data_IF_875141149927
#
_entry.id   IF_875141149927
#
_cell.length_a   1.000
_cell.length_b   1.000
_cell.length_c   1.000
_cell.angle_alpha   90.00
_cell.angle_beta   90.00
_cell.angle_gamma   90.00
#
_symmetry.space_group_name_H-M   'P 1'
#
loop_
_entity.id
_entity.type
_entity.pdbx_description
1 polymer ?
#
# COMPACT_ATOMS: atom_id res chain seq x y z
N UNK A 1 -41.91 -22.82 -25.81
CA UNK A 1 -40.33 -22.39 -25.74
C UNK A 1 -39.49 -23.25 -25.81
N UNK A 2 -38.26 -23.15 -26.59
CA UNK A 2 -36.79 -23.89 -26.27
C UNK A 2 -36.65 -24.15 -24.78
N UNK A 3 -36.20 -24.77 -24.48
CA UNK A 3 -35.04 -24.78 -23.20
C UNK A 3 -34.05 -23.78 -23.14
N UNK A 4 -33.57 -23.36 -24.21
CA UNK A 4 -32.52 -22.80 -24.39
C UNK A 4 -33.13 -21.25 -24.35
N UNK A 5 -34.10 -20.99 -25.13
CA UNK A 5 -35.24 -19.82 -24.39
C UNK A 5 -35.25 -19.38 -23.32
N UNK A 6 -35.98 -20.52 -22.48
CA UNK A 6 -36.34 -20.04 -21.05
C UNK A 6 -34.39 -20.00 -20.47
N UNK A 7 -33.82 -20.54 -20.78
CA UNK A 7 -32.26 -20.29 -20.07
C UNK A 7 -31.92 -18.56 -20.75
N UNK A 8 -32.17 -18.29 -22.13
CA UNK A 8 -31.79 -16.73 -22.09
C UNK A 8 -32.51 -15.86 -21.23
N UNK A 9 -34.00 -15.82 -21.15
CA UNK A 9 -34.42 -15.39 -20.98
C UNK A 9 -34.16 -15.15 -18.90
N UNK A 10 -34.47 -16.46 -18.36
CA UNK A 10 -33.87 -15.80 -17.01
C UNK A 10 -32.54 -15.16 -16.91
N UNK A 11 -31.23 -15.71 -18.08
CA UNK A 11 -30.15 -14.89 -17.86
C UNK A 11 -30.42 -12.82 -18.23
N UNK A 12 -31.42 -12.96 -19.05
CA UNK A 12 -31.31 -11.86 -19.13
C UNK A 12 -32.38 -10.72 -17.58
N UNK A 13 -33.19 -11.57 -17.44
CA UNK A 13 -34.00 -10.94 -15.82
C UNK A 13 -33.32 -11.05 -15.05
N UNK A 14 -32.21 -12.04 -14.52
CA UNK A 14 -31.26 -11.76 -13.96
C UNK A 14 -30.27 -10.58 -13.73
N UNK A 15 -29.78 -10.08 -14.92
CA UNK A 15 -28.86 -9.00 -15.24
C UNK A 15 -29.66 -7.77 -15.57
N UNK A 16 -31.37 -7.69 -15.73
CA UNK A 16 -31.91 -6.69 -15.46
C UNK A 16 -32.06 -6.65 -13.94
N UNK A 17 -32.27 -7.61 -13.29
CA UNK A 17 -32.35 -7.41 -11.29
C UNK A 17 -30.86 -6.57 -10.86
N UNK A 18 -29.65 -7.14 -11.63
CA UNK A 18 -28.40 -6.26 -11.00
C UNK A 18 -28.56 -4.93 -11.16
N UNK A 19 -29.06 -4.69 -12.33
CA UNK A 19 -28.33 -3.41 -12.78
C UNK A 19 -29.88 -2.40 -12.11
N UNK A 20 -30.90 -3.05 -11.39
CA UNK A 20 -31.89 -2.22 -10.76
C UNK A 20 -31.47 -2.02 -9.29
N UNK A 21 -30.70 -3.46 -8.69
CA UNK A 21 -29.78 -3.08 -7.81
C UNK A 21 -28.79 -2.14 -7.72
N UNK A 22 -27.91 -2.19 -8.53
CA UNK A 22 -27.07 -0.78 -8.43
C UNK A 22 -27.48 0.37 -8.50
N UNK A 23 -29.00 0.81 -9.47
CA UNK A 23 -29.46 1.58 -9.32
C UNK A 23 -30.24 1.82 -7.90
N UNK A 24 -30.39 1.07 -7.38
CA UNK A 24 -31.52 1.21 -5.95
C UNK A 24 -30.11 1.98 -4.77
N UNK A 25 -28.94 0.66 -5.34
CA UNK A 25 -28.18 1.28 -3.78
C UNK A 25 -27.09 2.12 -4.29
N UNK A 26 -27.70 2.95 -5.55
CA UNK A 26 -26.80 3.92 -6.28
C UNK A 26 -27.32 5.61 -5.02
N UNK A 27 -26.54 6.05 -3.89
CA UNK A 27 -27.24 6.91 -3.48
C UNK A 27 -27.12 8.56 -3.88
N UNK A 28 -28.21 9.42 -4.38
CA UNK A 28 -27.60 10.35 -5.15
C UNK A 28 -26.76 11.01 -4.51
N UNK A 29 -25.71 11.55 -4.16
CA UNK A 29 -25.24 12.82 -3.67
C UNK A 29 -26.07 14.11 -4.11
N UNK A 30 -27.15 14.62 -3.77
CA UNK A 30 -27.76 15.90 -4.16
C UNK A 30 -27.03 16.96 -3.09
N UNK A 31 -26.29 17.58 -3.83
CA UNK A 31 -26.00 19.13 -3.76
C UNK A 31 -27.03 19.78 -3.37
N UNK A 32 -27.60 20.26 -2.15
CA UNK A 32 -29.19 21.23 -2.43
C UNK A 32 -28.13 22.41 -3.07
N UNK A 33 -28.73 23.79 -3.96
CA UNK A 33 -28.82 24.74 -4.51
C UNK A 33 -29.17 25.24 -3.16
N UNK A 34 -28.36 26.44 -2.75
CA UNK A 34 -29.05 26.93 -1.33
C UNK A 34 -29.77 28.03 -1.94
N UNK A 35 -31.14 27.76 -1.63
CA UNK A 35 -32.20 28.65 -1.57
C UNK A 35 -32.75 29.13 -0.45
N UNK A 36 -32.25 29.94 0.57
CA UNK A 36 -32.75 31.00 1.77
C UNK A 36 -32.41 32.00 2.45
N UNK A 37 -31.59 32.81 1.39
CA UNK A 37 -31.22 33.94 1.91
C UNK A 37 -32.64 34.90 2.36
N UNK A 38 -32.79 34.44 3.54
CA UNK A 38 -33.52 35.64 4.57
C UNK A 38 -33.40 34.82 6.01
N UNK A 39 -33.05 36.36 7.21
CA UNK A 39 -33.09 36.34 8.41
C UNK A 39 -31.83 36.11 9.44
N UNK A 40 -30.54 36.42 8.94
CA UNK A 40 -29.94 36.77 10.32
C UNK A 40 -30.18 36.02 11.91
N UNK A 41 -28.95 36.56 13.19
CA UNK A 41 -27.50 36.11 12.78
C UNK A 41 -27.18 35.16 13.99
N UNK A 42 -25.82 34.00 13.73
CA UNK A 42 -25.70 33.45 14.53
C UNK A 42 -24.11 32.76 14.22
N UNK A 43 -23.25 33.36 14.43
CA UNK A 43 -22.40 32.88 14.53
C UNK A 43 -21.32 32.04 12.87
N UNK A 44 -20.64 32.86 12.83
CA UNK A 44 -19.27 32.78 11.51
C UNK A 44 -18.97 31.16 12.37
N UNK A 45 -19.42 29.99 12.02
CA UNK A 45 -18.56 28.75 11.88
C UNK A 45 -17.94 29.10 10.90
N UNK A 46 -16.58 29.26 11.78
CA UNK A 46 -15.03 29.17 10.34
C UNK A 46 -15.44 27.81 9.71
N UNK A 47 -15.22 28.14 8.28
CA UNK A 47 -15.10 26.74 7.33
C UNK A 47 -14.13 25.75 8.49
N UNK A 48 -14.26 24.63 7.96
CA UNK A 48 -13.39 23.71 8.33
C UNK A 48 -11.86 24.20 7.76
N UNK A 49 -11.38 24.39 8.86
CA UNK A 49 -9.71 25.08 8.28
C UNK A 49 -9.78 23.88 8.09
N UNK A 50 -9.09 23.46 6.72
CA UNK A 50 -8.34 22.43 6.20
C UNK A 50 -7.40 22.79 6.92
N UNK A 51 -6.29 22.22 7.54
CA UNK A 51 -5.14 22.16 7.96
C UNK A 51 -4.48 22.88 7.23
N UNK A 52 -3.61 24.35 7.25
CA UNK A 52 -2.39 24.48 6.17
C UNK A 52 -1.61 23.40 5.77
N UNK A 53 -1.94 21.77 5.30
CA UNK A 53 -0.63 21.20 5.43
C UNK A 53 0.96 21.78 5.17
N UNK A 54 1.60 21.58 6.18
CA UNK A 54 3.24 22.40 5.96
C UNK A 54 3.48 21.29 5.08
N UNK A 55 3.69 21.65 3.77
CA UNK A 55 4.64 20.53 2.44
C UNK A 55 5.83 20.44 3.04
N UNK A 56 6.64 21.32 3.48
CA UNK A 56 7.72 21.02 4.32
C UNK A 56 7.75 20.20 5.39
N UNK A 57 6.84 20.56 6.30
CA UNK A 57 6.91 19.43 7.40
C UNK A 57 6.46 18.26 7.09
N UNK A 58 5.59 18.02 6.34
CA UNK A 58 5.20 16.67 5.62
C UNK A 58 6.60 15.75 5.12
N UNK A 59 6.88 16.76 3.89
CA UNK A 59 8.66 15.61 3.28
C UNK A 59 9.24 15.73 4.63
N UNK A 60 9.65 16.67 5.60
CA UNK A 60 10.40 16.05 6.70
C UNK A 60 9.95 14.69 7.48
N UNK A 61 8.68 14.90 7.96
CA UNK A 61 8.42 13.65 8.75
C UNK A 61 8.34 12.73 7.92
N UNK A 62 7.96 12.68 6.30
CA UNK A 62 8.38 11.53 5.25
C UNK A 62 9.51 10.81 6.02
N UNK A 63 10.40 11.82 5.16
CA UNK A 63 12.11 11.08 5.55
C UNK A 63 12.10 10.63 6.49
N UNK A 64 12.00 11.11 7.97
CA UNK A 64 12.70 11.05 8.93
C UNK A 64 11.65 9.53 9.28
N UNK A 65 10.89 9.43 9.08
CA UNK A 65 9.87 8.19 9.41
C UNK A 65 10.39 6.92 8.77
N UNK A 66 10.50 7.29 7.03
CA UNK A 66 10.67 6.35 5.98
C UNK A 66 12.25 5.98 6.05
N UNK A 67 13.50 6.46 6.32
CA UNK A 67 14.48 6.67 6.90
C UNK A 67 14.98 4.64 7.37
N UNK A 68 14.21 4.99 8.85
CA UNK A 68 14.33 4.04 9.86
C UNK A 68 13.86 2.54 8.97
N UNK A 69 12.50 2.94 8.47
CA UNK A 69 12.07 1.62 8.15
C UNK A 69 13.15 1.03 7.03
N UNK A 70 13.02 1.40 6.03
CA UNK A 70 14.22 1.44 4.82
C UNK A 70 15.50 0.97 5.51
N UNK A 71 16.46 1.24 6.39
CA UNK A 71 17.52 1.29 6.43
C UNK A 71 17.66 -0.41 7.35
N UNK A 72 16.39 -0.28 8.00
CA UNK A 72 16.15 -1.57 9.24
C UNK A 72 15.56 -3.06 7.61
N UNK A 73 14.81 -2.82 6.84
CA UNK A 73 14.58 -4.15 6.06
C UNK A 73 16.08 -3.94 5.27
N UNK A 74 16.85 -3.41 4.61
CA UNK A 74 18.13 -3.78 3.89
C UNK A 74 19.03 -4.32 4.75
N UNK A 75 18.88 -4.13 6.22
CA UNK A 75 19.96 -5.16 7.47
C UNK A 75 19.39 -6.50 7.22
N UNK A 76 17.84 -6.11 7.48
CA UNK A 76 17.70 -7.41 7.50
C UNK A 76 17.30 -8.62 6.78
N UNK A 77 17.50 -7.94 4.89
CA UNK A 77 17.81 -8.57 3.97
C UNK A 77 19.39 -9.27 3.47
N UNK A 78 20.14 -7.68 3.94
CA UNK A 78 21.36 -8.34 3.96
C UNK A 78 21.80 -9.37 4.84
N UNK A 79 21.53 -9.58 6.31
CA UNK A 79 21.86 -10.40 7.15
C UNK A 79 21.58 -11.74 7.13
N UNK A 80 20.09 -12.13 6.47
CA UNK A 80 18.95 -13.09 5.67
C UNK A 80 20.46 -13.81 5.04
N UNK A 81 20.37 -13.07 3.71
CA UNK A 81 20.74 -13.89 2.97
C UNK A 81 22.84 -14.21 3.13
N UNK A 82 23.43 -13.61 3.67
CA UNK A 82 24.55 -13.64 4.56
C UNK A 82 24.66 -14.63 5.44
N UNK A 83 23.89 -14.90 6.17
CA UNK A 83 24.16 -16.68 7.00
C UNK A 83 23.18 -17.27 6.61
N UNK A 84 22.44 -17.43 5.50
CA UNK A 84 21.69 -18.39 4.48
C UNK A 84 22.97 -19.45 3.78
N UNK A 85 24.18 -18.63 3.20
CA UNK A 85 25.23 -19.00 2.62
C UNK A 85 26.33 -19.57 3.34
N UNK A 86 26.39 -19.26 4.74
CA UNK A 86 27.84 -19.39 5.36
C UNK A 86 27.31 -20.37 6.07
N UNK A 87 25.74 -20.97 6.54
CA UNK A 87 25.41 -21.92 7.59
C UNK A 87 24.78 -22.37 7.31
N UNK A 88 25.50 -24.54 7.43
CA UNK A 88 24.86 -25.73 7.19
C UNK A 88 24.19 -26.03 8.15
N UNK A 89 22.76 -25.14 8.69
CA UNK A 89 22.28 -25.49 9.63
C UNK A 89 21.06 -26.60 9.02
N UNK A 90 20.65 -27.17 10.57
CA UNK A 90 19.55 -27.99 10.29
C UNK A 90 18.42 -27.70 10.06
N UNK A 91 17.49 -28.31 9.63
CA UNK A 91 16.06 -27.29 8.46
C UNK A 91 15.33 -26.87 9.49
N UNK A 92 14.93 -27.64 10.66
CA UNK A 92 14.48 -26.89 11.38
C UNK A 92 14.36 -25.59 12.27
N UNK A 93 15.47 -25.29 12.35
CA UNK A 93 16.08 -23.80 12.79
C UNK A 93 16.31 -22.88 11.84
N UNK A 94 16.50 -23.48 10.48
CA UNK A 94 16.36 -22.57 9.88
C UNK A 94 15.01 -21.65 9.20
N UNK A 95 14.09 -22.85 9.34
CA UNK A 95 12.53 -22.48 9.20
C UNK A 95 12.13 -21.56 10.02
N UNK A 96 12.47 -21.69 11.77
CA UNK A 96 12.11 -20.23 11.90
C UNK A 96 13.11 -19.05 12.28
N UNK A 97 13.95 -18.83 11.87
CA UNK A 97 14.67 -17.97 11.36
C UNK A 97 14.09 -17.00 10.53
N UNK A 98 13.39 -17.92 9.29
CA UNK A 98 12.80 -17.84 8.05
C UNK A 98 11.54 -16.91 8.51
N UNK A 99 10.74 -17.70 9.39
CA UNK A 99 9.47 -17.11 9.50
C UNK A 99 9.71 -15.76 10.39
N UNK A 100 10.81 -15.51 11.23
CA UNK A 100 11.18 -14.37 12.33
C UNK A 100 11.15 -12.63 11.35
N UNK A 101 12.04 -13.41 10.12
CA UNK A 101 12.44 -12.61 9.14
C UNK A 101 11.18 -12.06 8.35
N UNK A 102 10.05 -12.82 7.70
CA UNK A 102 8.82 -12.84 7.45
C UNK A 102 8.46 -11.52 7.84
N UNK A 103 7.91 -12.57 8.88
CA UNK A 103 7.31 -11.57 9.93
C UNK A 103 7.74 -10.05 10.15
N UNK A 104 8.75 -9.78 10.69
CA UNK A 104 9.89 -8.60 10.58
C UNK A 104 9.24 -7.81 9.28
N UNK A 105 9.73 -8.45 7.88
CA UNK A 105 9.39 -7.76 6.87
C UNK A 105 7.82 -7.10 6.77
N UNK A 106 7.72 -8.03 7.35
CA UNK A 106 5.62 -7.82 7.10
C UNK A 106 5.43 -6.41 8.34
N UNK A 107 5.83 -6.65 9.32
CA UNK A 107 5.84 -5.21 10.11
C UNK A 107 6.39 -4.05 9.92
N UNK A 108 7.76 -3.97 9.04
CA UNK A 108 8.18 -3.06 8.40
C UNK A 108 7.38 -2.28 6.89
N UNK A 109 6.62 -3.46 6.58
CA UNK A 109 5.55 -3.16 5.42
C UNK A 109 4.44 -2.31 5.73
N UNK A 110 3.86 -2.67 7.05
CA UNK A 110 2.91 -2.35 7.26
C UNK A 110 2.64 -0.86 7.93
N UNK A 111 4.16 -0.32 8.32
CA UNK A 111 4.13 0.74 9.08
C UNK A 111 5.19 1.69 7.30
N UNK A 112 5.34 1.24 6.92
CA UNK A 112 5.75 1.83 5.48
C UNK A 112 4.24 2.40 5.28
N UNK A 113 3.20 1.53 4.92
CA UNK A 113 2.13 1.76 4.27
C UNK A 113 1.12 2.82 5.18
N UNK A 114 1.46 2.85 6.61
CA UNK A 114 0.65 3.73 7.37
C UNK A 114 1.32 5.08 7.21
N UNK A 115 2.42 5.54 6.84
CA UNK A 115 3.06 6.53 6.25
C UNK A 115 2.04 7.80 5.21
N UNK A 116 1.73 8.89 5.99
CA UNK A 116 1.34 9.82 5.01
C UNK A 116 2.66 10.21 3.72
N UNK A 117 1.92 10.10 2.33
CA UNK A 117 2.78 10.27 1.93
C UNK A 117 2.86 11.42 0.83
N UNK A 118 3.88 12.45 1.03
CA UNK A 118 3.52 13.69 -0.23
C UNK A 118 3.56 13.17 -1.92
N UNK A 119 3.26 14.08 -2.42
CA UNK A 119 3.15 13.80 -3.85
C UNK A 119 3.83 13.79 -4.65
N UNK A 120 5.45 13.90 -4.47
CA UNK A 120 7.35 13.99 -5.11
C UNK A 120 7.32 13.00 -4.35
N UNK A 121 7.10 12.10 -2.97
CA UNK A 121 7.62 10.85 -2.67
C UNK A 121 6.62 9.57 -3.68
N UNK A 122 5.68 9.40 -3.96
CA UNK A 122 4.67 8.36 -4.50
C UNK A 122 5.34 7.19 -4.62
N UNK A 123 6.17 7.51 -6.18
CA UNK A 123 6.71 6.53 -6.57
C UNK A 123 8.04 5.56 -6.19
N UNK A 124 8.35 6.76 -5.45
CA UNK A 124 9.60 5.63 -4.42
C UNK A 124 8.80 5.17 -3.34
N UNK A 125 7.74 5.54 -2.77
CA UNK A 125 6.93 4.54 -1.41
C UNK A 125 6.53 3.43 -2.40
N UNK A 126 5.73 3.68 -3.57
CA UNK A 126 5.44 2.49 -4.42
C UNK A 126 6.31 1.45 -4.68
N UNK A 127 7.32 1.37 -4.92
CA UNK A 127 8.12 1.10 -5.22
C UNK A 127 9.30 0.28 -4.45
N UNK A 128 9.39 1.02 -2.82
CA UNK A 128 9.08 0.56 -1.81
C UNK A 128 8.65 -0.42 -1.17
N UNK A 129 7.05 -0.39 -1.09
CA UNK A 129 6.36 -1.23 -1.36
C UNK A 129 6.30 -2.62 -1.60
N UNK A 130 6.46 -2.16 -3.15
CA UNK A 130 6.98 -3.47 -4.15
C UNK A 130 8.22 -4.41 -4.09
N UNK A 131 9.20 -3.80 -3.74
CA UNK A 131 10.25 -4.29 -3.08
C UNK A 131 9.95 -5.13 -1.95
N UNK A 132 9.64 -4.84 -1.35
CA UNK A 132 9.11 -5.24 0.28
C UNK A 132 8.15 -6.70 0.15
N UNK A 133 7.29 -6.90 -0.85
CA UNK A 133 6.72 -7.46 -1.26
C UNK A 133 7.49 -8.91 -2.23
N UNK A 134 8.06 -8.05 -3.16
CA UNK A 134 9.19 -9.70 -3.74
C UNK A 134 10.41 -10.10 -2.71
N UNK A 135 11.05 -9.17 -2.01
CA UNK A 135 11.99 -10.08 -1.28
C UNK A 135 11.05 -11.17 -0.44
N UNK A 136 9.65 -10.32 0.12
CA UNK A 136 9.26 -11.45 1.32
C UNK A 136 8.49 -12.57 0.33
N UNK A 137 8.12 -13.25 -0.92
CA UNK A 137 7.57 -13.59 -1.82
C UNK A 137 8.99 -14.31 -2.13
N UNK A 138 10.10 -14.07 -2.00
CA UNK A 138 10.88 -14.70 -2.84
C UNK A 138 11.62 -15.49 -1.27
N UNK A 139 11.34 -14.76 -0.53
CA UNK A 139 11.68 -15.83 1.19
C UNK A 139 11.07 -16.59 0.81
N UNK A 140 9.48 -16.96 0.92
CA UNK A 140 8.64 -17.64 0.87
C UNK A 140 8.40 -18.66 0.22
N UNK A 141 8.85 -18.53 -0.99
CA UNK A 141 8.81 -19.26 -2.35
C UNK A 141 9.65 -19.74 -3.34
N UNK A 142 11.10 -19.29 -2.62
CA UNK A 142 12.34 -19.41 -2.91
C UNK A 142 12.45 -18.86 -4.57
N UNK A 143 11.82 -18.06 -4.53
CA UNK A 143 11.86 -17.41 -6.31
C UNK A 143 13.24 -16.74 -6.64
N UNK A 144 14.18 -17.29 -7.57
CA UNK A 144 15.52 -16.22 -7.73
C UNK A 144 14.86 -15.16 -8.33
N UNK A 145 14.12 -15.61 -9.17
CA UNK A 145 13.44 -13.79 -10.05
C UNK A 145 12.87 -13.01 -9.09
N UNK A 146 12.06 -13.13 -7.94
CA UNK A 146 11.42 -11.84 -7.29
C UNK A 146 12.93 -11.60 -6.24
N UNK A 147 13.97 -12.42 -6.12
CA UNK A 147 14.81 -12.18 -5.30
C UNK A 147 15.59 -10.91 -6.32
N UNK A 148 15.69 -11.08 -7.35
CA UNK A 148 16.84 -10.26 -8.60
C UNK A 148 16.03 -9.02 -8.73
N UNK A 149 14.98 -9.18 -8.69
CA UNK A 149 13.66 -7.87 -8.94
C UNK A 149 13.67 -6.99 -7.64
N UNK A 150 13.74 -7.66 -6.67
CA UNK A 150 13.60 -6.88 -5.34
C UNK A 150 15.11 -6.46 -4.95
N UNK A 151 15.82 -7.07 -5.11
CA UNK A 151 17.46 -6.48 -4.95
C UNK A 151 17.92 -5.68 -6.46
N UNK A 152 17.39 -5.02 -7.27
CA UNK A 152 17.68 -4.64 -8.07
C UNK A 152 16.72 -2.90 -8.07
N UNK A 153 15.43 -3.67 -7.27
CA UNK A 153 14.51 -2.29 -6.97
C UNK A 153 15.83 -1.65 -5.44
N UNK A 154 16.04 -2.29 -4.78
CA UNK A 154 16.73 -1.81 -3.46
C UNK A 154 17.54 -1.01 -3.99
N UNK A 155 18.58 -1.47 -4.82
CA UNK A 155 19.65 -0.98 -5.50
C UNK A 155 19.44 0.82 -6.31
N UNK A 156 18.29 0.38 -7.34
CA UNK A 156 17.68 1.50 -7.89
C UNK A 156 17.58 2.93 -7.05
N UNK A 157 16.12 2.44 -5.95
CA UNK A 157 15.94 3.35 -4.84
C UNK A 157 17.17 3.71 -3.86
N UNK A 158 18.53 3.34 -3.79
CA UNK A 158 18.97 3.85 -3.03
C UNK A 158 19.82 4.87 -4.19
N UNK A 159 20.13 4.59 -5.24
CA UNK A 159 20.78 5.34 -6.46
C UNK A 159 20.27 7.14 -6.50
N UNK A 160 18.74 6.52 -6.74
CA UNK A 160 17.38 7.86 -6.88
C UNK A 160 17.64 8.55 -5.85
N UNK A 161 17.85 7.91 -4.49
CA UNK A 161 16.79 8.53 -3.21
C UNK A 161 18.56 8.31 -2.41
N UNK A 162 19.30 9.21 -2.54
CA UNK A 162 21.11 9.08 -2.28
C UNK A 162 20.79 9.19 -0.61
N UNK A 163 19.54 10.14 -0.09
CA UNK A 163 19.54 10.42 1.34
C UNK A 163 18.69 9.38 2.00
N UNK A 164 18.12 8.14 1.85
CA UNK A 164 17.84 7.14 2.30
C UNK A 164 18.78 6.42 3.16
N UNK A 165 19.93 6.85 2.40
CA UNK A 165 21.19 5.76 2.86
C UNK A 165 22.11 6.78 3.86
N UNK A 166 21.96 7.77 3.89
CA UNK A 166 22.92 8.93 4.85
C UNK A 166 22.02 8.54 5.93
#
# INVERSE_FOLDING_TARGET
MSKIAKILLLLTFVALLLVLYLIMSSQIITVKPDEANQAAPKKEQAAPQVPKVDLLQLEENYKENIIPIFKEFEQLVNDFWTISSTTSFKELTEKEEENKVLERISELKIGLMDLTVPEQYRDLHLGLVLCFSKIKNSIETKSETDKSDGLSLIGQVKNEHGWLVQ
#
